data_IF_441063329843
#
_entry.id   IF_441063329843
#
_cell.length_a   1.000
_cell.length_b   1.000
_cell.length_c   1.000
_cell.angle_alpha   90.00
_cell.angle_beta   90.00
_cell.angle_gamma   90.00
#
_symmetry.space_group_name_H-M   'P 1'
#
loop_
_entity.id
_entity.type
_entity.pdbx_description
1 polymer ?
#
# COMPACT_ATOMS: atom_id res chain seq x y z
N UNK A 1 12.55 17.17 -0.85
CA UNK A 1 12.38 16.02 -0.14
C UNK A 1 11.86 14.71 -1.40
N UNK A 2 11.16 15.02 -2.58
CA UNK A 2 11.24 13.85 -3.98
C UNK A 2 11.85 13.79 -4.00
N UNK A 3 13.13 14.03 -4.38
CA UNK A 3 14.68 14.02 -5.03
C UNK A 3 15.15 12.59 -4.23
N UNK A 4 14.69 12.22 -3.15
CA UNK A 4 15.66 11.30 -2.72
C UNK A 4 14.81 9.91 -2.23
N UNK A 5 13.58 9.85 -2.42
CA UNK A 5 12.38 8.87 -3.19
C UNK A 5 12.69 7.90 -4.61
N UNK A 6 13.25 8.76 -5.32
CA UNK A 6 14.31 8.20 -6.70
C UNK A 6 14.75 6.85 -6.52
N UNK A 7 15.94 6.89 -5.24
CA UNK A 7 16.96 6.33 -5.08
C UNK A 7 16.81 5.02 -4.72
N UNK A 8 15.66 5.01 -3.64
CA UNK A 8 14.73 3.71 -2.98
C UNK A 8 13.85 2.91 -4.01
N UNK A 9 13.53 3.07 -5.07
CA UNK A 9 12.42 2.24 -6.41
C UNK A 9 11.43 3.28 -5.86
N UNK A 10 11.29 4.02 -5.07
CA UNK A 10 10.12 4.90 -5.17
C UNK A 10 8.82 4.84 -4.29
N UNK A 11 8.38 3.54 -4.10
CA UNK A 11 7.23 3.03 -3.06
C UNK A 11 7.79 3.08 -2.12
N UNK A 12 6.36 3.30 -1.66
CA UNK A 12 6.04 3.89 -0.06
C UNK A 12 5.18 2.97 0.66
N UNK A 13 5.39 2.84 2.08
CA UNK A 13 4.31 2.36 2.73
C UNK A 13 3.31 3.19 2.61
N UNK A 14 1.40 2.66 2.88
CA UNK A 14 0.27 3.96 2.61
C UNK A 14 0.09 4.91 3.86
N UNK A 15 0.72 4.40 4.81
CA UNK A 15 0.99 5.10 6.15
C UNK A 15 1.72 6.78 5.48
N UNK A 16 3.40 6.25 4.94
CA UNK A 16 3.60 7.28 4.85
C UNK A 16 2.81 8.21 3.37
N UNK A 17 2.39 7.50 2.40
CA UNK A 17 1.79 7.82 1.32
C UNK A 17 0.31 9.06 2.14
N UNK A 18 -0.10 8.72 3.12
CA UNK A 18 -1.11 9.78 3.81
C UNK A 18 -0.52 10.86 4.29
N UNK A 19 0.74 11.10 4.48
CA UNK A 19 1.85 11.71 5.11
C UNK A 19 2.00 12.94 4.64
N UNK A 20 2.33 12.26 2.86
CA UNK A 20 2.55 13.19 1.59
C UNK A 20 1.50 13.65 1.25
N UNK A 21 0.04 12.83 0.99
CA UNK A 21 -1.49 13.52 0.85
C UNK A 21 -1.43 14.65 1.67
N UNK A 22 -1.12 14.68 3.32
CA UNK A 22 -1.31 15.45 4.24
C UNK A 22 -3.14 14.90 4.38
N UNK A 23 -3.34 14.02 4.51
CA UNK A 23 -4.21 13.02 5.32
C UNK A 23 -3.81 12.54 6.36
N UNK A 24 -4.58 12.39 7.40
CA UNK A 24 -5.18 11.31 8.37
C UNK A 24 -4.58 9.59 7.70
N UNK A 25 -3.63 9.00 8.08
CA UNK A 25 -3.52 7.37 7.73
C UNK A 25 -4.72 6.88 7.53
N UNK A 26 -5.63 6.44 8.82
CA UNK A 26 -6.87 6.21 8.85
C UNK A 26 -8.16 6.59 7.52
N UNK A 27 -8.14 7.72 7.24
CA UNK A 27 -9.07 8.01 6.53
C UNK A 27 -8.39 7.60 5.22
N UNK A 28 -6.88 7.93 4.73
CA UNK A 28 -6.44 7.20 3.48
C UNK A 28 -6.71 5.43 3.44
N UNK A 29 -6.40 4.91 4.60
CA UNK A 29 -6.61 3.42 4.34
C UNK A 29 -8.51 3.14 4.07
N UNK A 30 -9.45 4.09 4.75
CA UNK A 30 -10.47 4.05 4.54
C UNK A 30 -11.21 4.07 3.25
N UNK A 31 -10.53 5.00 2.62
CA UNK A 31 -11.24 5.61 1.05
C UNK A 31 -10.24 4.47 -0.11
N UNK A 32 -9.23 4.15 0.30
CA UNK A 32 -8.39 2.78 -0.41
C UNK A 32 -8.82 1.53 -0.49
N UNK A 33 -9.59 1.47 0.51
CA UNK A 33 -10.81 0.00 0.77
C UNK A 33 -11.70 0.42 -0.13
N UNK A 34 -12.56 1.45 0.23
CA UNK A 34 -13.58 1.60 -0.66
C UNK A 34 -13.63 1.89 -1.54
N UNK A 35 -12.58 2.35 -2.56
CA UNK A 35 -12.16 2.57 -3.80
C UNK A 35 -11.53 1.15 -4.34
N UNK A 36 -11.69 -0.06 -3.72
CA UNK A 36 -10.50 -1.09 -3.94
C UNK A 36 -9.10 -0.92 -4.99
N UNK A 37 -8.54 -0.53 -3.59
CA UNK A 37 -7.33 0.05 -4.00
C UNK A 37 -6.45 -1.44 -3.16
N UNK A 38 -7.13 -1.13 -1.89
CA UNK A 38 -6.91 -2.36 -0.98
C UNK A 38 -8.15 -3.49 -0.55
N UNK A 39 -7.88 -4.40 0.11
CA UNK A 39 -8.58 -5.03 1.19
C UNK A 39 -8.08 -6.18 1.92
N UNK A 40 -8.49 -6.67 2.69
CA UNK A 40 -8.30 -7.96 3.82
C UNK A 40 -8.55 -9.18 3.77
N UNK A 41 -8.14 -9.96 3.52
CA UNK A 41 -7.94 -11.65 3.11
C UNK A 41 -8.93 -12.25 4.50
N UNK A 42 -9.80 -12.74 4.26
CA UNK A 42 -10.92 -13.49 5.38
C UNK A 42 -9.92 -14.39 6.19
N UNK A 43 -9.66 -14.25 7.55
CA UNK A 43 -8.30 -14.63 8.78
C UNK A 43 -7.36 -13.90 8.30
N UNK A 44 -6.67 -13.02 7.96
CA UNK A 44 -5.49 -12.33 7.69
C UNK A 44 -6.21 -10.74 8.04
N UNK A 45 -5.03 -10.39 9.03
CA UNK A 45 -5.29 -8.81 9.73
C UNK A 45 -4.51 -7.83 8.25
N UNK A 46 -3.84 -8.60 7.27
CA UNK A 46 -2.84 -7.61 6.30
C UNK A 46 -3.69 -7.20 5.16
N UNK A 47 -2.97 -6.16 4.81
CA UNK A 47 -3.70 -5.72 3.67
C UNK A 47 -3.12 -6.03 2.45
N UNK A 48 -4.05 -6.32 1.28
CA UNK A 48 -3.62 -6.62 -0.11
C UNK A 48 -4.01 -5.34 -0.66
N UNK A 49 -3.13 -5.13 -2.01
CA UNK A 49 -3.51 -4.52 -2.87
C UNK A 49 -4.40 -5.50 -3.76
N UNK A 50 -5.36 -4.52 -4.72
CA UNK A 50 -5.85 -5.33 -5.40
C UNK A 50 -5.53 -5.30 -7.06
N UNK A 51 -5.26 -6.58 -7.97
CA UNK A 51 -4.85 -6.22 -9.13
C UNK A 51 -4.32 -5.70 -9.76
N UNK A 52 -5.78 -4.82 -10.26
CA UNK A 52 -5.80 -3.64 -10.90
C UNK A 52 -5.07 -2.57 -11.09
N UNK A 53 -4.91 -2.32 -9.49
CA UNK A 53 -3.64 -1.30 -9.25
C UNK A 53 -2.49 -1.36 -9.22
N UNK A 54 -2.13 -2.95 -9.07
CA UNK A 54 -0.28 -3.45 -9.69
C UNK A 54 -0.07 -3.29 -11.09
N UNK A 55 -1.16 -3.58 -11.89
CA UNK A 55 -0.72 -3.84 -13.32
C UNK A 55 -0.82 -2.66 -13.47
N UNK A 56 -1.72 -1.43 -13.14
CA UNK A 56 -1.46 -0.12 -13.68
C UNK A 56 -0.68 0.93 -13.25
N UNK A 57 0.42 0.38 -12.32
CA UNK A 57 1.63 0.34 -11.77
C UNK A 57 1.48 1.46 -10.80
N UNK A 58 -0.20 1.88 -9.65
CA UNK A 58 0.09 2.57 -8.85
C UNK A 58 0.45 1.81 -7.17
N UNK A 59 0.60 0.40 -7.42
CA UNK A 59 0.85 -0.09 -6.25
C UNK A 59 1.77 -1.37 -6.60
N UNK A 60 2.69 -1.83 -5.92
CA UNK A 60 3.42 -2.68 -6.00
C UNK A 60 3.22 -3.85 -4.14
N UNK A 61 3.58 -5.50 -4.35
CA UNK A 61 3.79 -5.36 -2.99
C UNK A 61 5.41 -5.48 -2.73
N UNK A 62 5.68 -5.35 -1.53
CA UNK A 62 6.61 -6.16 -0.82
C UNK A 62 7.05 -7.43 -0.71
N UNK A 63 7.85 -8.74 -0.98
CA UNK A 63 8.08 -9.39 -0.31
C UNK A 63 8.61 -9.33 0.69
N UNK A 64 8.47 -10.11 2.00
CA UNK A 64 8.77 -10.21 3.21
C UNK A 64 8.86 -11.79 3.69
N UNK A 65 10.12 -12.14 3.34
CA UNK A 65 10.23 -13.51 3.84
C UNK A 65 9.92 -13.71 5.17
N UNK A 66 9.40 -14.31 5.98
CA UNK A 66 8.85 -15.07 7.41
C UNK A 66 9.44 -16.46 7.39
N UNK A 67 10.25 -16.28 9.20
CA UNK A 67 10.27 -17.46 9.40
C UNK A 67 9.36 -18.76 9.50
N UNK A 68 10.14 -19.96 8.80
CA UNK A 68 8.84 -20.96 8.58
C UNK A 68 8.68 -21.48 9.08
N UNK A 69 7.72 -21.88 8.71
CA UNK A 69 6.33 -23.15 9.95
C UNK A 69 7.03 -23.80 10.77
N UNK A 70 7.57 -24.10 11.96
CA UNK A 70 8.23 -24.70 12.42
C UNK A 70 7.64 -26.46 12.74
N UNK A 71 6.38 -26.56 12.31
CA UNK A 71 5.88 -27.68 12.45
C UNK A 71 5.69 -28.01 11.20
N UNK A 72 5.34 -27.70 9.76
CA UNK A 72 5.65 -28.30 8.10
C UNK A 72 6.63 -27.90 7.62
N UNK A 73 7.53 -27.25 8.00
CA UNK A 73 8.89 -26.36 7.62
C UNK A 73 8.62 -25.20 6.34
N UNK A 74 7.58 -25.19 6.21
CA UNK A 74 7.09 -24.21 4.80
C UNK A 74 7.12 -22.70 4.80
N UNK A 75 8.10 -22.61 4.13
CA UNK A 75 8.68 -21.25 3.61
C UNK A 75 7.21 -20.01 3.79
N UNK A 76 7.18 -19.08 4.64
CA UNK A 76 6.14 -18.24 4.51
C UNK A 76 6.81 -17.00 4.30
N UNK A 77 5.51 -16.17 3.55
CA UNK A 77 5.79 -14.63 2.81
C UNK A 77 5.18 -13.62 3.31
N UNK A 78 5.46 -12.73 3.49
CA UNK A 78 4.47 -11.44 3.87
C UNK A 78 4.30 -10.89 2.35
N UNK A 79 3.41 -10.54 2.15
CA UNK A 79 3.34 -9.83 0.75
C UNK A 79 2.50 -7.62 1.13
N UNK A 80 3.35 -6.97 1.51
CA UNK A 80 2.71 -5.17 1.71
C UNK A 80 2.54 -4.79 0.62
N UNK A 81 1.40 -4.42 0.89
CA UNK A 81 1.13 -2.97 -0.53
C UNK A 81 2.09 -1.83 -0.14
N UNK A 82 2.62 -1.66 -1.21
CA UNK A 82 3.24 0.36 -0.90
C UNK A 82 2.16 0.41 -2.31
N UNK A 83 2.80 2.42 -2.03
CA UNK A 83 1.70 3.07 -3.06
C UNK A 83 3.66 3.55 -3.84
N UNK A 84 3.09 3.41 -5.23
CA UNK A 84 4.58 3.78 -6.22
C UNK A 84 4.68 6.09 -6.01
N UNK A 85 5.50 6.17 -6.68
CA UNK A 85 5.15 7.67 -6.88
C UNK A 85 4.29 7.75 -7.94
N UNK A 86 3.78 6.85 -9.20
CA UNK A 86 2.69 7.21 -10.00
C UNK A 86 1.43 6.84 -9.18
N UNK A 87 1.46 6.27 -8.14
CA UNK A 87 0.13 5.71 -7.65
C UNK A 87 0.04 6.64 -6.87
N UNK A 88 0.42 7.54 -5.77
CA UNK A 88 0.61 8.72 -4.87
C UNK A 88 0.10 9.93 -5.95
N UNK A 89 0.78 10.05 -6.84
CA UNK A 89 0.13 11.59 -7.61
C UNK A 89 -1.06 11.33 -7.90
N UNK A 90 -1.34 9.76 -8.49
CA UNK A 90 -2.85 9.48 -8.75
C UNK A 90 -4.07 9.79 -7.99
N UNK A 91 -3.38 9.34 -6.36
CA UNK A 91 -4.39 9.60 -4.73
C UNK A 91 -4.60 11.05 -4.69
N UNK A 92 -3.34 12.13 -5.24
CA UNK A 92 -3.69 13.00 -4.97
C UNK A 92 -4.71 14.00 -5.63
N UNK A 93 -4.86 13.50 -6.76
CA UNK A 93 -6.19 13.75 -7.85
C UNK A 93 -7.51 13.44 -6.86
N UNK A 94 -8.00 12.78 -5.79
CA UNK A 94 -9.42 12.57 -5.57
C UNK A 94 -9.36 13.12 -3.56
N UNK A 95 -8.63 14.49 -3.82
CA UNK A 95 -8.90 15.52 -2.49
C UNK A 95 -9.20 14.48 -1.40
N UNK A 96 -8.78 13.71 -0.97
CA UNK A 96 -9.26 12.56 0.23
C UNK A 96 -9.14 13.35 1.59
N UNK A 97 -10.33 13.08 2.42
CA UNK A 97 -10.45 13.54 3.01
C UNK A 97 -10.36 15.35 3.50
N UNK A 98 -10.53 16.19 2.61
CA UNK A 98 -11.45 17.45 2.72
C UNK A 98 -13.38 17.25 3.01
N UNK A 99 -13.11 17.82 4.29
CA UNK A 99 -14.41 18.39 4.60
C UNK A 99 -15.15 19.21 3.55
N UNK A 100 -15.94 18.74 3.15
CA UNK A 100 -16.75 20.08 2.19
C UNK A 100 -17.12 20.96 2.79
#
# INVERSE_FOLDING_TARGET
AIKRLAAAGGAICITDAAKHLQVQPSKLFAWMEQHRWIFRRQGSGRWTAYQPRITSGYMIHKVTSLKSDPETGAERAAFDPLVTPKGLARLAEFNIGASL
#
